data_IF_762758436802
#
_entry.id   IF_762758436802
#
_cell.length_a   1.000
_cell.length_b   1.000
_cell.length_c   1.000
_cell.angle_alpha   90.00
_cell.angle_beta   90.00
_cell.angle_gamma   90.00
#
_symmetry.space_group_name_H-M   'P 1'
#
loop_
_entity.id
_entity.type
_entity.pdbx_description
1 polymer ?
#
# COMPACT_ATOMS: atom_id res chain seq x y z
N UNK A 1 -25.28 -2.20 19.03
CA UNK A 1 -25.51 -1.83 17.86
C UNK A 1 -25.46 -0.60 18.30
N UNK A 2 -24.60 0.27 17.77
CA UNK A 2 -24.93 2.14 16.81
C UNK A 2 -23.50 2.61 16.72
N UNK A 3 -22.65 1.90 15.82
CA UNK A 3 -21.54 2.92 15.25
C UNK A 3 -21.39 1.43 13.68
N UNK A 4 -21.06 2.62 12.69
CA UNK A 4 -21.03 1.40 11.29
C UNK A 4 -20.09 0.32 11.01
N UNK A 5 -19.19 0.51 12.22
CA UNK A 5 -17.64 -0.20 12.41
C UNK A 5 -17.31 -0.24 14.09
N UNK A 6 -17.10 -1.46 14.36
CA UNK A 6 -16.38 -1.46 15.41
C UNK A 6 -14.88 -0.78 15.41
N UNK A 7 -14.42 -0.58 16.71
CA UNK A 7 -13.54 0.09 16.50
C UNK A 7 -11.98 -0.95 16.06
N UNK A 8 -11.96 -2.07 16.26
CA UNK A 8 -11.39 -3.20 16.02
C UNK A 8 -11.64 -3.20 14.45
N UNK A 9 -12.60 -3.27 13.99
CA UNK A 9 -13.00 -3.61 12.52
C UNK A 9 -12.12 -2.09 11.74
N UNK A 10 -12.68 -0.60 12.33
CA UNK A 10 -12.44 0.86 11.32
C UNK A 10 -10.62 0.17 11.34
N UNK A 11 -9.82 -0.08 12.74
CA UNK A 11 -8.35 -0.22 12.89
C UNK A 11 -8.21 -1.16 11.57
N UNK A 12 -8.41 -2.14 11.53
CA UNK A 12 -7.85 -3.05 10.58
C UNK A 12 -8.18 -2.90 9.41
N UNK A 13 -9.60 -1.77 8.83
CA UNK A 13 -9.65 -1.56 7.26
C UNK A 13 -9.11 -0.16 7.51
N UNK A 14 -8.55 0.74 8.05
CA UNK A 14 -7.21 1.49 7.76
C UNK A 14 -5.96 0.86 7.65
N UNK A 15 -5.64 -0.09 8.14
CA UNK A 15 -4.43 -0.34 8.30
C UNK A 15 -4.45 -1.64 6.88
N UNK A 16 -5.74 -1.97 6.34
CA UNK A 16 -5.91 -2.38 5.07
C UNK A 16 -5.43 -1.47 3.57
N UNK A 17 -6.34 -0.10 3.80
CA UNK A 17 -6.48 0.88 3.14
C UNK A 17 -5.14 1.35 3.08
N UNK A 18 -4.00 1.23 4.16
CA UNK A 18 -2.76 1.97 4.39
C UNK A 18 -1.97 0.67 3.25
N UNK A 19 -1.97 -0.38 3.71
CA UNK A 19 -1.28 -1.77 3.21
C UNK A 19 -1.49 -1.27 1.43
N UNK A 20 -2.69 -1.26 1.01
CA UNK A 20 -3.39 -1.31 -0.32
C UNK A 20 -2.50 -0.27 -1.06
N UNK A 21 -2.71 0.82 -0.61
CA UNK A 21 -2.39 1.99 -1.12
C UNK A 21 -0.84 2.31 -1.32
N UNK A 22 -0.30 1.42 -0.50
CA UNK A 22 1.65 0.89 -0.55
C UNK A 22 1.94 0.18 -1.80
N UNK A 23 0.69 -0.95 -1.70
CA UNK A 23 1.09 -2.24 -2.80
C UNK A 23 0.85 -1.15 -3.97
N UNK A 24 -0.33 -0.85 -3.88
CA UNK A 24 -0.59 -0.04 -5.47
C UNK A 24 0.25 1.07 -6.21
N UNK A 25 0.33 2.00 -5.13
CA UNK A 25 1.18 2.78 -5.44
C UNK A 25 2.60 2.82 -5.80
N UNK A 26 3.39 1.33 -5.17
CA UNK A 26 4.79 1.31 -5.38
C UNK A 26 5.11 0.40 -5.98
N UNK A 27 4.28 -0.45 -6.95
CA UNK A 27 4.16 -1.30 -7.67
C UNK A 27 3.84 -0.59 -9.03
N UNK A 28 2.79 0.36 -9.31
CA UNK A 28 2.58 1.57 -10.19
C UNK A 28 3.70 1.87 -10.52
N UNK A 29 4.75 2.45 -9.80
CA UNK A 29 6.01 3.51 -9.38
C UNK A 29 7.21 2.16 -9.89
N UNK A 30 7.09 1.10 -9.23
CA UNK A 30 8.22 0.01 -9.95
C UNK A 30 7.60 -0.15 -11.65
N UNK A 31 6.96 -0.38 -12.34
CA UNK A 31 6.05 -0.64 -14.02
C UNK A 31 6.26 0.67 -14.56
N UNK A 32 6.01 1.75 -13.93
CA UNK A 32 6.60 3.12 -14.51
C UNK A 32 8.12 3.81 -14.61
N UNK A 33 8.24 3.06 -14.02
CA UNK A 33 10.08 3.69 -13.95
C UNK A 33 10.92 2.39 -14.74
N UNK A 34 10.47 1.00 -14.54
CA UNK A 34 10.93 0.04 -15.57
C UNK A 34 10.28 0.78 -16.87
N UNK A 35 9.86 1.46 -17.47
CA UNK A 35 9.00 1.63 -18.56
C UNK A 35 9.97 2.70 -18.95
N UNK A 36 10.96 3.65 -18.28
CA UNK A 36 11.97 4.47 -18.07
C UNK A 36 10.79 6.33 -17.96
N UNK A 37 9.46 5.93 -17.83
CA UNK A 37 8.58 6.98 -17.37
C UNK A 37 9.06 7.58 -15.94
N UNK A 38 9.44 8.82 -16.02
CA UNK A 38 9.46 9.60 -14.90
C UNK A 38 8.08 9.86 -14.53
N UNK A 39 7.91 10.50 -13.10
CA UNK A 39 6.89 11.29 -12.76
C UNK A 39 6.79 12.80 -13.68
N UNK A 40 5.48 12.79 -13.99
CA UNK A 40 5.43 14.62 -14.93
C UNK A 40 5.92 15.39 -13.86
N UNK A 41 6.50 15.92 -14.50
CA UNK A 41 6.93 17.63 -13.85
C UNK A 41 8.07 17.14 -12.34
N UNK A 42 8.58 16.19 -12.76
CA UNK A 42 9.65 16.56 -11.57
C UNK A 42 11.24 15.51 -12.25
N UNK A 43 12.17 16.09 -11.72
CA UNK A 43 13.61 15.49 -12.18
C UNK A 43 13.82 14.94 -10.96
N UNK A 44 13.45 13.50 -10.66
CA UNK A 44 13.95 12.68 -9.49
C UNK A 44 13.77 11.39 -10.33
N UNK A 45 14.56 10.68 -10.03
CA UNK A 45 15.00 9.04 -10.32
C UNK A 45 14.25 8.23 -9.33
N UNK A 46 13.13 7.21 -9.87
CA UNK A 46 12.79 6.28 -8.69
C UNK A 46 13.87 5.88 -8.13
N UNK A 47 13.61 5.81 -6.86
CA UNK A 47 14.20 4.71 -5.70
C UNK A 47 14.10 3.75 -5.96
N UNK A 48 14.42 2.31 -6.29
CA UNK A 48 13.65 1.57 -6.44
C UNK A 48 14.05 0.17 -5.89
N UNK A 49 14.75 0.27 -4.59
CA UNK A 49 15.45 0.24 -3.56
C UNK A 49 14.09 0.53 -2.42
N UNK A 50 13.71 1.69 -2.67
CA UNK A 50 12.72 2.29 -1.36
C UNK A 50 11.03 1.60 -1.51
N UNK A 51 10.92 1.52 -3.02
CA UNK A 51 9.70 1.14 -3.73
C UNK A 51 9.65 -0.25 -3.32
N UNK A 52 10.15 -1.10 -3.37
CA UNK A 52 10.38 -2.59 -3.28
C UNK A 52 10.31 -2.89 -2.05
N UNK A 53 10.82 -2.08 -0.84
CA UNK A 53 10.44 -2.26 0.82
C UNK A 53 9.26 -2.43 1.00
N UNK A 54 8.72 -0.92 0.24
CA UNK A 54 6.96 -0.04 0.54
C UNK A 54 6.35 -1.22 -0.07
N UNK A 55 6.34 -2.03 -1.14
CA UNK A 55 5.71 -3.03 -1.93
C UNK A 55 5.61 -4.07 -0.74
N UNK A 56 6.53 -4.60 -0.14
CA UNK A 56 6.72 -5.89 0.69
C UNK A 56 6.13 -5.40 2.02
N UNK A 57 6.54 -4.39 2.47
CA UNK A 57 5.78 -3.71 3.12
C UNK A 57 4.32 -3.61 3.31
N UNK A 58 3.97 -3.46 2.37
CA UNK A 58 2.57 -2.94 2.33
C UNK A 58 1.79 -4.14 2.24
N UNK A 59 2.72 -5.49 1.49
CA UNK A 59 1.52 -6.83 1.17
C UNK A 59 1.33 -7.72 2.35
N UNK A 60 2.90 -7.28 3.55
CA UNK A 60 2.44 -7.94 4.81
C UNK A 60 1.13 -7.49 5.43
N UNK A 61 1.39 -5.93 5.72
CA UNK A 61 0.39 -5.79 6.21
C UNK A 61 -0.88 -5.86 6.17
N UNK A 62 -1.37 -5.70 4.45
CA UNK A 62 -2.21 -5.75 3.70
C UNK A 62 -2.76 -7.22 4.37
N UNK A 63 -2.13 -8.50 4.16
CA UNK A 63 -2.51 -9.60 4.11
C UNK A 63 -2.77 -10.16 5.87
N UNK A 64 -1.88 -9.01 6.74
CA UNK A 64 -2.66 -9.09 8.28
C UNK A 64 -3.80 -8.48 8.71
N UNK A 65 -4.35 -7.47 7.97
CA UNK A 65 -5.27 -6.61 8.10
C UNK A 65 -6.26 -7.17 7.13
N UNK A 66 -6.38 -8.46 6.34
CA UNK A 66 -7.04 -8.86 5.63
C UNK A 66 -7.68 -10.33 6.45
N UNK A 67 -6.55 -10.69 7.22
CA UNK A 67 -6.43 -12.05 8.54
C UNK A 67 -7.34 -12.05 9.13
N UNK A 68 -7.06 -10.04 10.02
CA UNK A 68 -7.78 -9.81 10.96
C UNK A 68 -9.22 -9.46 10.82
N UNK A 69 -9.98 -9.39 9.81
CA UNK A 69 -11.01 -8.81 8.87
C UNK A 69 -11.99 -10.53 9.00
N UNK A 70 -11.30 -11.22 8.42
CA UNK A 70 -11.97 -12.42 8.32
C UNK A 70 -12.06 -14.01 9.07
N UNK A 71 -10.89 -13.32 10.31
CA UNK A 71 -10.65 -14.08 11.36
C UNK A 71 -11.09 -13.45 12.93
#
# INVERSE_FOLDING_TARGET
>A
MSGLFSLDETIALLVLAIGLAMVLGNAFALVKGSRGEGPVGQEGSLHVGRAWFLLVAGAVITVWAVASLIG
#
